data_IF_012422505024
#
_entry.id   IF_012422505024
#
_cell.length_a   1.000
_cell.length_b   1.000
_cell.length_c   1.000
_cell.angle_alpha   90.00
_cell.angle_beta   90.00
_cell.angle_gamma   90.00
#
_symmetry.space_group_name_H-M   'P 1'
#
loop_
_entity.id
_entity.type
_entity.pdbx_description
1 polymer ?
#
# COMPACT_ATOMS: atom_id res chain seq x y z
N UNK A 1 25.03 14.26 -10.65
CA UNK A 1 23.99 14.88 -9.66
C UNK A 1 22.59 15.19 -10.07
N UNK A 2 22.74 16.17 -10.61
CA UNK A 2 21.47 17.18 -11.39
C UNK A 2 20.62 15.88 -11.74
N UNK A 3 21.09 15.01 -12.99
CA UNK A 3 20.67 14.24 -13.23
C UNK A 3 19.92 13.10 -12.41
N UNK A 4 20.27 12.37 -11.78
CA UNK A 4 19.77 11.75 -10.89
C UNK A 4 19.19 11.52 -9.85
N UNK A 5 18.52 13.29 -9.75
CA UNK A 5 17.78 14.14 -9.02
C UNK A 5 15.98 13.88 -9.42
N UNK A 6 16.10 14.55 -10.85
CA UNK A 6 15.43 14.51 -11.60
C UNK A 6 14.89 13.27 -11.63
N UNK A 7 15.07 12.46 -12.16
CA UNK A 7 14.61 11.09 -12.17
C UNK A 7 14.09 10.66 -11.06
N UNK A 8 14.39 10.87 -10.05
CA UNK A 8 13.70 10.37 -8.46
C UNK A 8 12.69 11.34 -8.36
N UNK A 9 12.67 12.48 -9.40
CA UNK A 9 11.48 13.40 -8.75
C UNK A 9 10.40 13.06 -9.60
N UNK A 10 10.68 12.77 -10.92
CA UNK A 10 10.06 12.37 -11.87
C UNK A 10 8.90 10.89 -11.53
N UNK A 11 9.70 10.06 -10.88
CA UNK A 11 9.11 8.68 -10.95
C UNK A 11 8.13 9.05 -9.39
N UNK A 12 8.58 9.78 -8.49
CA UNK A 12 7.51 10.33 -7.64
C UNK A 12 5.96 10.81 -8.03
N UNK A 13 6.84 11.51 -8.74
CA UNK A 13 5.38 12.54 -9.46
C UNK A 13 4.50 11.58 -10.10
N UNK A 14 5.04 11.10 -10.38
CA UNK A 14 3.83 9.36 -11.37
C UNK A 14 3.17 8.77 -10.28
N UNK A 15 3.82 8.67 -9.49
CA UNK A 15 3.25 7.52 -8.45
C UNK A 15 2.29 8.39 -7.60
N UNK A 16 2.22 9.29 -7.18
CA UNK A 16 1.03 10.50 -6.47
C UNK A 16 0.51 10.93 -7.86
N UNK A 17 0.63 10.91 -8.88
CA UNK A 17 -0.23 11.24 -9.71
C UNK A 17 -1.58 10.46 -9.99
N UNK A 18 -0.86 8.86 -10.15
CA UNK A 18 -1.84 7.58 -10.25
C UNK A 18 -2.40 7.28 -8.92
N UNK A 19 -2.06 7.79 -7.36
CA UNK A 19 -2.78 7.82 -6.18
C UNK A 19 -3.76 9.00 -5.93
N UNK A 20 -3.42 9.88 -6.69
CA UNK A 20 -4.41 11.03 -6.61
C UNK A 20 -5.21 11.01 -8.03
N UNK A 21 -5.34 9.83 -8.52
CA UNK A 21 -6.34 9.70 -9.95
C UNK A 21 -7.12 8.45 -9.16
N UNK A 22 -6.45 7.91 -8.16
CA UNK A 22 -7.39 6.67 -7.54
C UNK A 22 -8.45 7.29 -6.55
N UNK A 23 -8.02 7.94 -6.01
CA UNK A 23 -8.93 8.62 -4.97
C UNK A 23 -9.96 9.36 -5.67
N UNK A 24 -9.36 10.43 -6.64
CA UNK A 24 -10.61 11.09 -7.52
C UNK A 24 -11.86 9.82 -8.07
N UNK A 25 -11.23 8.78 -8.31
CA UNK A 25 -12.00 7.95 -8.96
C UNK A 25 -13.00 7.25 -8.26
N UNK A 26 -12.57 6.70 -6.71
CA UNK A 26 -13.10 6.38 -5.48
C UNK A 26 -14.10 8.03 -5.29
N UNK A 27 -13.76 9.12 -4.69
CA UNK A 27 -15.18 9.79 -4.62
C UNK A 27 -16.04 9.92 -5.66
N UNK A 28 -15.48 9.78 -7.15
CA UNK A 28 -16.80 10.07 -8.00
C UNK A 28 -17.42 8.93 -7.60
N UNK A 29 -17.46 7.21 -7.59
CA UNK A 29 -17.42 6.16 -7.25
C UNK A 29 -19.02 6.46 -6.19
N UNK A 30 -18.15 6.85 -4.68
CA UNK A 30 -19.52 7.50 -4.20
C UNK A 30 -20.50 8.17 -4.06
N UNK A 31 -19.77 9.58 -4.95
CA UNK A 31 -21.20 10.40 -5.24
C UNK A 31 -22.36 9.70 -6.26
N UNK A 32 -21.57 8.81 -7.20
CA UNK A 32 -22.97 8.43 -7.97
C UNK A 32 -23.13 7.15 -7.30
N UNK A 33 -23.32 6.16 -6.50
CA UNK A 33 -23.59 5.54 -5.31
C UNK A 33 -24.50 6.49 -4.60
N UNK A 34 -23.90 7.69 -3.94
CA UNK A 34 -25.09 7.79 -3.02
C UNK A 34 -26.44 8.85 -4.01
N UNK A 35 -26.22 9.15 -5.46
CA UNK A 35 -27.12 9.41 -6.14
C UNK A 35 -28.62 8.19 -6.36
N UNK A 36 -27.73 6.91 -6.36
CA UNK A 36 -28.48 5.87 -6.55
C UNK A 36 -29.29 5.93 -5.32
N UNK A 37 -28.78 5.90 -3.81
CA UNK A 37 -29.15 5.48 -2.69
C UNK A 37 -30.23 6.33 -2.22
N UNK A 38 -30.04 7.89 -2.34
CA UNK A 38 -31.33 9.08 -2.32
C UNK A 38 -32.07 8.67 -3.45
N UNK A 39 -32.10 8.61 -4.46
CA UNK A 39 -33.59 7.80 -5.71
C UNK A 39 -34.45 6.86 -4.85
N UNK A 40 -33.25 5.79 -4.49
CA UNK A 40 -34.09 4.72 -4.11
C UNK A 40 -34.79 4.86 -2.83
N UNK A 41 -34.35 5.33 -1.96
CA UNK A 41 -34.69 5.77 -0.68
C UNK A 41 -36.39 6.30 -1.01
N UNK A 42 -36.18 7.66 -2.17
CA UNK A 42 -37.02 8.67 -1.94
C UNK A 42 -38.38 7.64 -3.08
N UNK A 43 -37.97 6.51 -3.70
CA UNK A 43 -38.80 5.81 -4.36
C UNK A 43 -39.94 5.05 -3.42
N UNK A 44 -39.32 4.65 -2.31
CA UNK A 44 -39.60 4.31 -1.32
C UNK A 44 -40.69 5.35 -0.04
N UNK A 45 -40.24 5.87 -0.08
CA UNK A 45 -41.13 6.94 0.62
C UNK A 45 -42.17 7.60 -0.20
N UNK A 46 -42.47 7.66 -1.98
CA UNK A 46 -43.09 7.79 -2.30
C UNK A 46 -44.61 6.91 -2.26
N UNK A 47 -43.84 5.42 -2.19
CA UNK A 47 -44.78 4.25 -2.18
C UNK A 47 -45.19 4.11 -0.82
N UNK A 48 -44.51 4.71 0.08
CA UNK A 48 -45.10 4.42 1.34
C UNK A 48 -45.73 5.52 1.54
N UNK A 49 -45.88 6.61 1.01
CA UNK A 49 -46.77 8.58 1.54
C UNK A 49 -48.12 7.87 0.96
N UNK A 50 -48.24 6.59 0.57
CA UNK A 50 -49.91 6.51 -0.16
C UNK A 50 -50.58 7.52 -1.26
N UNK A 51 -49.31 7.98 -1.79
CA UNK A 51 -49.73 9.35 -2.87
C UNK A 51 -49.75 8.66 -4.32
N UNK A 52 -49.86 7.19 -4.09
CA UNK A 52 -50.27 6.37 -5.73
C UNK A 52 -51.49 6.17 -6.12
N UNK A 53 -52.47 6.64 -4.94
CA UNK A 53 -53.90 5.85 -4.80
C UNK A 53 -54.62 6.70 -6.16
N UNK A 54 -54.69 7.80 -6.46
CA UNK A 54 -55.43 8.85 -7.43
C UNK A 54 -54.96 8.82 -9.05
N UNK A 55 -53.83 7.96 -9.80
CA UNK A 55 -53.68 8.27 -10.79
C UNK A 55 -52.87 7.55 -11.64
N UNK A 56 -53.71 6.68 -12.32
CA UNK A 56 -53.49 5.79 -14.01
C UNK A 56 -52.56 6.11 -15.05
N UNK A 57 -51.05 6.00 -14.02
CA UNK A 57 -49.86 5.76 -14.49
C UNK A 57 -48.58 4.83 -13.94
N UNK A 58 -49.12 3.97 -13.72
CA UNK A 58 -48.15 3.15 -12.87
C UNK A 58 -47.76 2.02 -13.80
N UNK A 59 -47.40 2.01 -14.94
CA UNK A 59 -47.07 0.80 -15.85
C UNK A 59 -45.37 0.75 -15.89
N UNK A 60 -45.16 1.42 -14.97
CA UNK A 60 -43.63 2.05 -15.48
C UNK A 60 -42.36 0.56 -14.59
N UNK A 61 -42.99 -0.23 -13.70
CA UNK A 61 -42.26 -0.96 -13.22
C UNK A 61 -42.80 -2.34 -12.76
N UNK A 62 -43.55 -3.08 -13.87
CA UNK A 62 -44.24 -4.40 -13.88
C UNK A 62 -43.06 -5.44 -14.21
N UNK A 63 -41.77 -5.06 -15.05
CA UNK A 63 -41.23 -6.11 -15.76
C UNK A 63 -39.62 -6.00 -15.24
N UNK A 64 -39.71 -6.38 -13.62
CA UNK A 64 -38.29 -7.04 -14.00
C UNK A 64 -38.85 -8.17 -12.07
N UNK A 65 -39.27 -8.61 -11.66
CA UNK A 65 -39.57 -9.16 -10.82
C UNK A 65 -38.47 -10.51 -10.95
N UNK A 66 -37.47 -10.40 -11.05
CA UNK A 66 -36.02 -11.50 -11.31
C UNK A 66 -35.33 -10.74 -10.07
N UNK A 67 -35.59 -10.90 -9.14
CA UNK A 67 -34.68 -9.95 -7.82
C UNK A 67 -33.72 -10.81 -8.04
N UNK A 68 -32.16 -9.55 -7.80
CA UNK A 68 -31.28 -10.37 -7.29
C UNK A 68 -30.81 -11.17 -5.76
N UNK A 69 -31.93 -12.08 -5.72
CA UNK A 69 -31.58 -12.29 -4.24
C UNK A 69 -30.07 -12.77 -4.12
N UNK A 70 -29.32 -12.02 -2.81
CA UNK A 70 -28.80 -12.89 -1.84
C UNK A 70 -27.18 -12.69 -2.53
N UNK A 71 -26.78 -11.78 -2.97
CA UNK A 71 -25.31 -11.04 -2.84
C UNK A 71 -25.40 -10.62 -1.68
N UNK A 72 -25.20 -11.41 -0.71
CA UNK A 72 -25.33 -11.17 0.84
C UNK A 72 -23.31 -10.74 0.98
N UNK A 73 -23.46 -9.50 1.42
CA UNK A 73 -22.49 -9.08 1.98
C UNK A 73 -21.21 -9.96 3.10
N UNK A 74 -20.96 -10.86 2.59
CA UNK A 74 -19.88 -12.00 3.38
C UNK A 74 -18.35 -11.68 3.08
N UNK A 75 -17.90 -10.34 2.43
CA UNK A 75 -16.78 -9.90 2.45
C UNK A 75 -16.66 -9.17 4.28
N UNK A 76 -16.55 -10.57 4.64
CA UNK A 76 -15.90 -10.33 5.83
C UNK A 76 -14.60 -9.32 5.62
N UNK A 77 -14.35 -8.11 6.38
CA UNK A 77 -13.45 -7.25 7.01
C UNK A 77 -12.42 -8.02 7.71
N UNK A 78 -11.91 -8.85 6.98
CA UNK A 78 -10.68 -10.00 7.41
C UNK A 78 -9.64 -8.52 7.83
N UNK A 79 -9.22 -7.97 9.13
CA UNK A 79 -8.68 -6.65 8.96
C UNK A 79 -7.00 -7.53 8.32
N UNK A 80 -6.26 -6.51 7.96
CA UNK A 80 -5.75 -6.70 7.30
C UNK A 80 -4.18 -6.88 8.47
N UNK A 81 -4.33 -6.66 9.74
CA UNK A 81 -3.82 -6.74 11.01
C UNK A 81 -4.06 -7.97 11.33
N UNK A 82 -4.75 -8.95 11.16
CA UNK A 82 -4.45 -10.23 11.50
C UNK A 82 -3.76 -11.48 10.70
N UNK A 83 -3.28 -11.26 9.71
CA UNK A 83 -2.23 -11.41 8.72
C UNK A 83 -0.75 -11.45 9.28
N UNK A 84 -1.13 -10.15 9.49
CA UNK A 84 0.77 -10.10 9.89
C UNK A 84 0.73 -10.47 11.76
N UNK A 85 1.20 -11.54 11.75
CA UNK A 85 1.05 -11.64 12.88
C UNK A 85 2.06 -11.06 14.08
N UNK A 86 0.67 -10.19 14.86
CA UNK A 86 1.34 -9.91 16.54
C UNK A 86 0.98 -10.30 17.33
N UNK A 87 1.92 -11.59 18.06
CA UNK A 87 1.64 -12.30 18.83
C UNK A 87 1.36 -11.42 20.18
N UNK A 88 0.26 -11.32 21.07
CA UNK A 88 0.11 -10.47 21.83
C UNK A 88 0.49 -10.74 23.39
N UNK A 89 1.33 -11.69 23.12
CA UNK A 89 1.96 -12.57 24.86
C UNK A 89 3.39 -12.06 25.04
N UNK A 90 3.74 -10.67 23.85
CA UNK A 90 4.96 -10.28 24.76
C UNK A 90 4.81 -9.13 26.17
N UNK A 91 4.42 -10.04 27.02
CA UNK A 91 4.65 -9.54 28.52
C UNK A 91 5.83 -9.53 28.56
N UNK A 92 6.37 -8.15 29.12
CA UNK A 92 7.70 -7.79 29.85
C UNK A 92 8.75 -8.36 29.88
N UNK A 93 9.12 -8.42 28.85
CA UNK A 93 10.76 -8.80 29.09
C UNK A 93 11.49 -7.68 28.78
N UNK A 94 11.61 -7.31 30.35
CA UNK A 94 12.65 -6.15 30.67
C UNK A 94 13.94 -6.09 29.53
N UNK A 95 14.42 -4.96 29.48
CA UNK A 95 15.61 -4.22 28.94
C UNK A 95 16.69 -4.43 29.01
N UNK A 96 16.75 -5.85 28.07
CA UNK A 96 18.13 -6.14 28.06
C UNK A 96 18.52 -6.06 26.69
N UNK A 97 19.46 -4.52 27.08
CA UNK A 97 20.49 -4.43 25.65
C UNK A 97 20.58 -5.22 24.50
N UNK A 98 20.44 -4.70 23.08
CA UNK A 98 20.95 -5.61 21.78
C UNK A 98 22.06 -6.34 22.20
N UNK A 99 22.06 -7.44 22.29
CA UNK A 99 23.50 -8.21 22.53
C UNK A 99 23.75 -7.88 21.08
N UNK A 100 25.58 -6.87 20.58
CA UNK A 100 25.23 -7.04 20.07
C UNK A 100 26.55 -8.43 19.12
N UNK A 101 25.09 -9.11 18.69
CA UNK A 101 25.67 -9.95 17.88
C UNK A 101 27.11 -9.95 16.79
N UNK A 102 28.14 -10.43 17.89
CA UNK A 102 29.65 -9.84 17.25
C UNK A 102 29.37 -11.00 15.65
N UNK A 103 29.98 -10.52 14.30
CA UNK A 103 29.24 -10.84 13.19
C UNK A 103 31.29 -11.27 12.79
N UNK A 104 30.75 -13.18 13.38
CA UNK A 104 31.67 -13.97 12.58
C UNK A 104 32.57 -13.61 11.70
N UNK A 105 33.70 -12.88 11.64
CA UNK A 105 34.38 -12.23 10.56
C UNK A 105 35.19 -13.03 9.39
N UNK A 106 35.00 -14.66 9.39
CA UNK A 106 36.33 -15.13 9.68
C UNK A 106 36.01 -16.01 8.36
N UNK A 107 34.74 -16.64 8.01
CA UNK A 107 34.83 -17.49 6.66
C UNK A 107 35.22 -16.80 5.42
N UNK A 108 35.23 -16.20 4.96
CA UNK A 108 35.28 -15.20 3.57
C UNK A 108 36.08 -14.77 3.68
N UNK A 109 37.31 -15.07 2.21
CA UNK A 109 38.14 -14.17 2.02
C UNK A 109 37.73 -12.54 1.54
N UNK A 110 38.23 -11.55 1.40
CA UNK A 110 37.82 -10.30 1.30
C UNK A 110 37.11 -10.03 -0.31
N UNK A 111 38.15 -10.68 -0.82
CA UNK A 111 37.57 -10.56 -2.82
C UNK A 111 36.21 -11.63 -2.54
N UNK A 112 36.15 -12.49 -2.07
CA UNK A 112 34.86 -12.93 -1.46
C UNK A 112 33.39 -12.87 -1.26
N UNK A 113 34.08 -11.77 -0.12
CA UNK A 113 33.02 -10.74 0.38
C UNK A 113 32.50 -10.08 -0.13
N UNK A 114 33.66 -9.53 -0.97
CA UNK A 114 32.76 -8.40 -1.85
C UNK A 114 32.18 -8.76 -3.21
N UNK A 115 32.56 -9.94 -3.55
CA UNK A 115 31.48 -10.59 -4.55
C UNK A 115 29.66 -11.33 -4.08
N UNK A 116 30.13 -11.68 -2.88
CA UNK A 116 29.10 -11.58 -1.97
C UNK A 116 28.06 -10.40 -1.56
N UNK A 117 28.68 -9.07 -1.78
CA UNK A 117 27.92 -7.72 -1.37
C UNK A 117 27.49 -7.44 -2.89
N UNK A 118 28.33 -8.09 -3.96
CA UNK A 118 27.53 -7.20 -5.66
C UNK A 118 26.61 -7.88 -5.93
N UNK A 119 26.93 -9.49 -5.65
CA UNK A 119 25.41 -10.48 -5.93
C UNK A 119 24.91 -9.95 -4.96
N UNK A 120 24.29 -9.43 -4.05
CA UNK A 120 23.58 -9.23 -2.65
C UNK A 120 22.74 -7.90 -3.31
N UNK A 121 23.64 -6.99 -3.53
CA UNK A 121 23.22 -5.49 -4.49
C UNK A 121 22.50 -5.93 -5.85
N UNK A 122 22.94 -6.59 -6.62
CA UNK A 122 22.33 -6.43 -8.01
C UNK A 122 20.97 -7.16 -8.00
N UNK A 123 20.93 -8.35 -6.50
CA UNK A 123 19.81 -9.06 -6.35
C UNK A 123 18.44 -7.81 -5.77
N UNK A 124 19.43 -7.17 -5.28
CA UNK A 124 18.18 -5.80 -4.19
C UNK A 124 17.83 -5.22 -5.41
N UNK A 125 18.57 -4.79 -5.90
CA UNK A 125 18.38 -3.37 -6.79
C UNK A 125 17.43 -4.32 -8.06
N UNK A 126 17.45 -5.23 -8.47
CA UNK A 126 16.59 -6.39 -9.16
C UNK A 126 14.69 -6.34 -8.45
N UNK A 127 15.19 -6.89 -6.96
CA UNK A 127 13.79 -7.20 -6.32
C UNK A 127 13.17 -6.07 -6.34
N UNK A 128 13.80 -4.53 -5.92
CA UNK A 128 13.45 -3.19 -5.76
C UNK A 128 12.56 -2.37 -6.95
N UNK A 129 13.03 -2.89 -8.54
CA UNK A 129 13.07 -2.58 -9.42
C UNK A 129 11.50 -3.74 -10.26
N UNK A 130 11.66 -4.80 -9.64
CA UNK A 130 10.31 -5.90 -9.93
C UNK A 130 9.17 -5.00 -8.85
N UNK A 131 9.56 -4.95 -7.86
CA UNK A 131 7.97 -4.51 -6.72
C UNK A 131 8.15 -3.26 -7.75
N UNK A 132 8.41 -2.18 -7.77
CA UNK A 132 8.32 -0.94 -8.41
C UNK A 132 7.33 -1.22 -10.21
N UNK A 133 7.75 -1.90 -10.23
CA UNK A 133 7.27 -2.54 -11.89
C UNK A 133 5.43 -3.23 -11.52
N UNK A 134 5.67 -3.92 -10.36
CA UNK A 134 4.53 -4.68 -10.24
C UNK A 134 3.55 -3.54 -9.58
N UNK A 135 3.65 -2.76 -8.60
CA UNK A 135 2.85 -1.70 -8.28
C UNK A 135 2.50 -0.40 -8.99
N UNK A 136 3.37 0.06 -10.01
CA UNK A 136 2.48 0.55 -11.18
C UNK A 136 1.55 0.12 -12.03
N UNK A 137 1.77 -1.39 -12.57
CA UNK A 137 0.63 -2.07 -13.29
C UNK A 137 -0.19 -2.54 -12.47
N UNK A 138 0.12 -2.50 -11.18
CA UNK A 138 -1.26 -3.20 -10.17
C UNK A 138 -2.32 -1.41 -10.06
N UNK A 139 -1.93 -0.56 -10.19
CA UNK A 139 -2.13 0.53 -9.94
C UNK A 139 -2.97 1.51 -11.09
N UNK A 140 -2.26 0.99 -12.08
CA UNK A 140 -2.91 0.79 -13.54
C UNK A 140 -4.25 0.21 -13.69
N UNK A 141 -4.35 -1.01 -13.50
CA UNK A 141 -5.24 -2.31 -13.37
C UNK A 141 -6.16 -1.74 -12.62
N UNK A 142 -6.23 -0.78 -11.37
CA UNK A 142 -7.28 -0.43 -10.54
C UNK A 142 -8.03 0.63 -11.14
N UNK A 143 -6.54 1.51 -11.64
CA UNK A 143 -7.61 2.70 -12.42
C UNK A 143 -8.64 2.27 -13.30
N UNK A 144 -8.14 1.42 -14.43
CA UNK A 144 -9.19 0.62 -15.57
C UNK A 144 -10.62 -0.19 -15.20
N UNK A 145 -10.74 -0.55 -13.64
CA UNK A 145 -11.28 -1.73 -13.26
C UNK A 145 -12.39 -0.36 -12.63
N UNK A 146 -12.03 1.39 -11.93
CA UNK A 146 -12.81 2.17 -11.11
C UNK A 146 -13.54 2.98 -12.32
N UNK A 147 -12.72 3.32 -13.65
CA UNK A 147 -13.01 3.98 -14.74
C UNK A 147 -14.06 3.13 -15.25
N UNK A 148 -13.77 1.99 -15.60
CA UNK A 148 -15.26 1.04 -16.37
C UNK A 148 -16.49 0.66 -15.07
N UNK A 149 -15.77 0.80 -13.78
CA UNK A 149 -17.14 0.55 -12.99
C UNK A 149 -17.96 2.17 -12.61
N UNK A 150 -17.35 3.36 -12.85
CA UNK A 150 -18.02 4.30 -12.81
C UNK A 150 -18.41 4.74 -14.21
N UNK A 151 -18.15 4.08 -14.88
CA UNK A 151 -18.65 4.50 -16.53
C UNK A 151 -20.46 3.70 -16.80
N UNK A 152 -20.58 2.58 -15.85
CA UNK A 152 -21.51 1.34 -15.71
C UNK A 152 -22.32 2.67 -15.02
N UNK A 153 -22.12 3.01 -13.68
CA UNK A 153 -23.08 3.56 -13.43
C UNK A 153 -23.58 4.88 -13.73
N UNK A 154 -22.73 5.60 -14.10
CA UNK A 154 -23.12 6.94 -15.34
C UNK A 154 -23.96 6.46 -16.08
N UNK A 155 -23.90 5.72 -16.69
CA UNK A 155 -24.99 5.04 -17.82
C UNK A 155 -26.14 4.81 -17.48
N UNK A 156 -26.15 3.64 -16.46
CA UNK A 156 -27.12 3.64 -15.47
C UNK A 156 -27.97 4.58 -15.28
N UNK A 157 -27.85 5.68 -14.68
CA UNK A 157 -28.18 6.76 -13.92
C UNK A 157 -28.60 8.03 -14.77
N UNK A 158 -27.74 7.97 -15.99
CA UNK A 158 -28.50 8.54 -17.15
C UNK A 158 -29.51 8.31 -18.20
N UNK A 159 -29.82 6.59 -18.44
CA UNK A 159 -30.83 5.91 -19.15
C UNK A 159 -32.49 5.89 -17.87
N UNK A 160 -31.86 5.87 -16.35
CA UNK A 160 -33.24 6.09 -15.37
C UNK A 160 -33.08 7.87 -15.25
N UNK A 161 -32.61 8.54 -15.95
CA UNK A 161 -32.83 10.21 -15.97
C UNK A 161 -32.44 10.78 -14.79
N UNK A 162 -31.72 10.21 -13.68
CA UNK A 162 -31.59 10.38 -12.42
C UNK A 162 -30.15 11.20 -12.47
N UNK A 163 -29.61 11.35 -13.20
CA UNK A 163 -28.07 12.03 -13.91
C UNK A 163 -28.96 13.56 -15.15
N UNK A 164 -28.98 14.68 -14.59
CA UNK A 164 -28.93 15.30 -15.87
C UNK A 164 -27.77 15.57 -16.50
N UNK A 165 -27.77 15.59 -17.95
CA UNK A 165 -26.90 15.97 -18.38
C UNK A 165 -26.05 17.03 -18.67
N UNK A 166 -26.46 18.45 -18.12
CA UNK A 166 -25.75 19.52 -17.29
C UNK A 166 -25.03 18.98 -15.72
N UNK A 167 -25.52 18.49 -15.00
CA UNK A 167 -24.65 18.01 -13.84
C UNK A 167 -24.01 16.56 -13.84
N UNK A 168 -23.72 16.30 -15.14
CA UNK A 168 -23.23 15.36 -15.52
C UNK A 168 -21.61 15.82 -14.70
N UNK A 169 -21.00 14.75 -14.16
CA UNK A 169 -19.54 15.49 -13.15
C UNK A 169 -18.81 14.77 -14.79
N UNK A 170 -18.32 15.84 -15.34
CA UNK A 170 -17.04 15.48 -16.43
C UNK A 170 -16.08 14.53 -16.26
N UNK A 171 -16.55 13.90 -17.37
CA UNK A 171 -15.64 12.27 -17.71
C UNK A 171 -14.32 12.74 -17.83
N UNK A 172 -13.65 12.42 -16.75
CA UNK A 172 -12.05 12.72 -16.39
C UNK A 172 -11.60 12.65 -17.44
N UNK A 173 -10.67 13.65 -17.69
CA UNK A 173 -9.90 13.60 -19.85
C UNK A 173 -8.99 12.20 -19.52
N UNK A 174 -9.02 11.38 -20.28
CA UNK A 174 -8.28 10.59 -20.88
C UNK A 174 -6.43 10.84 -20.37
N UNK A 175 -6.50 10.17 -19.73
CA UNK A 175 -5.04 9.93 -18.76
C UNK A 175 -4.06 10.04 -20.41
N UNK A 176 -3.10 11.12 -20.31
CA UNK A 176 -2.09 11.08 -21.42
C UNK A 176 -0.83 10.26 -20.90
N UNK A 177 -1.53 9.32 -21.68
CA UNK A 177 -0.35 8.16 -22.00
C UNK A 177 0.93 8.26 -22.48
N UNK A 178 0.74 9.29 -23.31
CA UNK A 178 2.41 9.68 -23.47
C UNK A 178 3.61 9.60 -22.97
N UNK A 179 3.37 9.98 -21.66
CA UNK A 179 4.44 10.32 -20.39
C UNK A 179 4.85 8.55 -19.63
N UNK A 180 3.53 7.66 -20.03
CA UNK A 180 4.40 6.32 -19.95
C UNK A 180 5.44 5.76 -20.48
N UNK A 181 5.07 6.16 -21.96
CA UNK A 181 6.12 5.01 -22.59
C UNK A 181 7.74 5.58 -22.74
N UNK A 182 8.24 7.34 -22.13
CA UNK A 182 9.43 7.68 -22.18
C UNK A 182 10.40 6.86 -21.02
N UNK A 183 9.87 5.79 -20.27
CA UNK A 183 10.11 5.11 -18.80
C UNK A 183 10.40 4.08 -19.04
N UNK A 184 9.81 3.26 -20.42
CA UNK A 184 10.76 2.07 -20.20
C UNK A 184 12.21 1.98 -21.07
N UNK A 185 12.51 3.24 -21.87
CA UNK A 185 13.59 3.31 -22.62
C UNK A 185 14.84 3.89 -22.00
N UNK A 186 14.50 4.35 -20.72
CA UNK A 186 15.82 4.75 -20.06
C UNK A 186 16.51 3.85 -18.72
N UNK A 187 15.88 2.75 -18.85
CA UNK A 187 16.22 2.32 -17.77
C UNK A 187 17.06 0.97 -18.70
N UNK A 188 17.81 0.87 -19.97
CA UNK A 188 18.43 -0.08 -20.75
C UNK A 188 19.97 0.61 -20.35
N UNK A 189 19.96 1.82 -20.46
CA UNK A 189 21.47 2.40 -20.74
C UNK A 189 22.08 2.66 -19.26
N UNK A 190 21.55 3.18 -18.36
CA UNK A 190 22.08 3.42 -17.09
C UNK A 190 22.44 2.19 -15.82
N UNK A 191 22.41 1.02 -16.68
CA UNK A 191 23.03 -0.70 -15.90
C UNK A 191 24.44 -0.72 -16.13
N UNK A 192 24.70 0.18 -17.11
CA UNK A 192 26.52 -0.52 -17.50
C UNK A 192 27.39 0.75 -16.92
N UNK A 193 27.34 1.72 -16.35
CA UNK A 193 27.53 3.01 -15.37
C UNK A 193 28.34 2.81 -14.33
N UNK A 194 27.05 2.39 -13.62
CA UNK A 194 27.11 2.05 -12.01
C UNK A 194 28.41 1.01 -11.71
N UNK A 195 29.04 0.18 -12.35
CA UNK A 195 29.25 -1.30 -12.04
C UNK A 195 30.85 -1.09 -12.34
N UNK A 196 30.99 0.50 -12.98
CA UNK A 196 32.60 -0.07 -13.43
C UNK A 196 33.37 1.64 -12.87
N UNK A 197 32.77 2.29 -12.07
CA UNK A 197 33.67 3.46 -11.49
C UNK A 197 34.19 2.72 -10.19
N UNK A 198 33.68 1.71 -9.65
CA UNK A 198 34.44 1.46 -8.09
C UNK A 198 35.44 0.66 -7.86
N UNK A 199 36.39 0.65 -9.15
CA UNK A 199 37.83 -0.30 -9.35
C UNK A 199 38.67 0.77 -9.54
N UNK A 200 39.11 2.14 -9.11
CA UNK A 200 40.19 3.14 -9.39
C UNK A 200 40.85 3.15 -7.80
N UNK A 201 40.00 2.81 -6.33
CA UNK A 201 40.92 3.20 -5.26
C UNK A 201 41.32 2.02 -4.51
N UNK A 202 42.05 1.14 -5.33
CA UNK A 202 42.34 0.42 -4.58
C UNK A 202 44.46 -0.01 -4.78
N UNK A 203 45.17 1.02 -5.28
CA UNK A 203 46.27 1.07 -5.15
C UNK A 203 47.33 2.16 -4.24
N UNK A 204 46.59 2.43 -3.04
CA UNK A 204 47.28 2.93 -2.10
C UNK A 204 47.76 1.81 -0.73
N UNK A 205 48.30 0.66 -1.72
CA UNK A 205 49.35 -0.04 0.05
C UNK A 205 50.44 1.11 1.23
N UNK A 206 49.85 1.98 1.83
CA UNK A 206 50.17 2.49 2.56
C UNK A 206 50.89 1.26 3.38
N UNK A 207 52.19 1.04 3.55
CA UNK A 207 53.04 0.11 4.61
C UNK A 207 52.20 0.89 6.26
N UNK A 208 51.60 -0.19 6.20
CA UNK A 208 51.41 -0.02 7.65
C UNK A 208 52.71 -0.19 8.75
N UNK A 209 53.42 0.97 8.86
CA UNK A 209 54.61 0.28 9.72
C UNK A 209 53.90 0.09 11.31
N UNK A 210 54.67 -1.79 11.71
CA UNK A 210 54.76 -1.91 12.97
C UNK A 210 55.21 -0.90 14.08
N UNK A 211 53.73 0.23 14.64
CA UNK A 211 54.34 0.55 15.60
C UNK A 211 54.25 -0.46 16.77
N UNK A 212 55.21 -0.33 17.92
CA UNK A 212 54.90 -1.28 19.21
C UNK A 212 54.64 -0.73 19.87
N UNK A 213 53.80 -1.04 20.94
CA UNK A 213 53.89 -0.57 22.01
C UNK A 213 54.11 1.13 23.11
N UNK A 214 52.72 1.31 23.43
CA UNK A 214 52.28 1.83 24.62
C UNK A 214 52.39 3.17 24.69
N UNK A 215 51.19 3.84 24.78
CA UNK A 215 50.89 4.48 26.24
C UNK A 215 49.86 4.66 26.73
N UNK A 216 49.51 4.14 27.59
CA UNK A 216 48.56 4.67 28.58
C UNK A 216 48.04 6.07 28.96
N UNK A 217 47.10 6.77 28.59
CA UNK A 217 46.52 8.16 29.01
C UNK A 217 45.18 7.81 28.75
N UNK A 218 43.97 7.75 30.02
CA UNK A 218 43.91 8.06 31.13
C UNK A 218 43.41 9.61 31.63
N UNK A 219 42.02 9.53 31.61
CA UNK A 219 41.35 11.06 31.72
C UNK A 219 41.23 12.05 30.93
N UNK A 220 39.85 12.30 30.56
CA UNK A 220 39.08 13.15 31.46
C UNK A 220 37.65 13.48 31.23
N UNK A 221 36.75 13.17 31.82
CA UNK A 221 35.37 13.51 32.28
C UNK A 221 35.04 14.85 31.10
N UNK A 222 33.42 14.74 31.31
CA UNK A 222 32.85 16.08 30.39
C UNK A 222 31.40 15.35 30.59
N UNK A 223 30.48 15.58 31.23
CA UNK A 223 29.26 15.45 31.90
C UNK A 223 28.54 16.15 31.55
N UNK A 224 27.65 16.23 30.63
CA UNK A 224 26.21 17.34 30.39
C UNK A 224 25.32 16.60 30.17
N UNK A 225 24.02 17.29 30.87
CA UNK A 225 23.10 16.93 31.21
C UNK A 225 22.26 17.32 30.16
N UNK A 226 21.33 16.54 29.51
CA UNK A 226 20.11 17.17 29.11
C UNK A 226 18.84 16.69 29.36
N UNK A 227 17.91 17.84 29.98
CA UNK A 227 16.88 17.48 30.63
C UNK A 227 15.86 17.16 29.89
N UNK A 228 15.45 16.12 30.75
CA UNK A 228 14.37 15.52 30.71
C UNK A 228 13.02 16.63 30.41
N UNK A 229 12.34 16.65 29.57
CA UNK A 229 11.33 17.04 29.22
C UNK A 229 9.86 16.06 28.97
N UNK A 230 9.12 15.84 29.91
CA UNK A 230 7.89 15.15 29.70
C UNK A 230 6.70 15.62 28.87
N UNK A 231 6.33 14.76 28.30
CA UNK A 231 4.96 15.07 27.82
C UNK A 231 4.17 13.47 28.20
N UNK A 232 3.20 14.30 28.63
CA UNK A 232 2.43 12.89 29.12
C UNK A 232 1.25 13.10 28.58
N UNK A 233 0.98 12.18 27.61
CA UNK A 233 -0.19 11.23 26.45
C UNK A 233 -1.25 10.41 27.46
N UNK A 234 -1.68 11.02 28.42
CA UNK A 234 -3.46 9.69 28.20
C UNK A 234 -4.17 9.62 27.56
N UNK A 235 -3.68 8.30 27.45
CA UNK A 235 -4.88 7.64 26.83
C UNK A 235 -5.79 6.76 27.76
N UNK A 236 -6.59 7.26 27.91
CA UNK A 236 -7.63 6.21 28.65
C UNK A 236 -8.62 4.99 27.96
N UNK A 237 -7.84 4.53 28.21
CA UNK A 237 -8.35 2.68 28.44
C UNK A 237 -9.37 2.46 28.75
N UNK A 238 -10.67 2.12 28.19
CA UNK A 238 -12.02 2.14 28.64
C UNK A 238 -12.01 0.52 28.57
N UNK A 239 -11.59 -0.13 30.14
CA UNK A 239 -12.01 -1.52 30.08
C UNK A 239 -12.78 -2.29 30.12
N UNK A 240 -13.52 -2.36 28.70
CA UNK A 240 -14.75 -3.25 28.86
C UNK A 240 -14.53 -5.15 28.51
N UNK A 241 -14.66 -5.72 29.86
CA UNK A 241 -14.98 -7.15 30.09
C UNK A 241 -15.74 -7.71 29.09
N UNK A 242 -15.43 -9.06 29.08
CA UNK A 242 -16.55 -10.46 28.63
C UNK A 242 -16.14 -10.66 27.29
N UNK A 243 -15.61 -11.53 26.67
CA UNK A 243 -16.78 -12.94 26.30
C UNK A 243 -15.48 -14.13 26.45
N UNK A 244 -16.16 -14.88 27.04
CA UNK A 244 -15.88 -16.54 26.82
C UNK A 244 -15.82 -17.23 25.40
N UNK A 245 -14.67 -16.90 24.48
CA UNK A 245 -14.48 -18.15 23.68
C UNK A 245 -14.22 -19.39 23.55
N UNK A 246 -15.97 -20.26 23.54
CA UNK A 246 -15.95 -21.52 23.80
C UNK A 246 -15.44 -21.75 22.37
N UNK A 247 -13.64 -22.86 22.97
CA UNK A 247 -13.40 -23.74 21.66
C UNK A 247 -14.28 -24.29 20.59
N UNK A 248 -14.55 -24.08 19.20
CA UNK A 248 -14.89 -24.83 18.52
C UNK A 248 -14.90 -26.72 18.28
N UNK A 249 -15.30 -27.40 17.88
CA UNK A 249 -14.57 -28.73 18.04
C UNK A 249 -14.08 -28.97 16.79
N UNK A 250 -12.93 -29.95 17.00
CA UNK A 250 -12.13 -30.39 15.72
C UNK A 250 -13.21 -31.16 15.13
N UNK A 251 -13.44 -30.90 13.88
CA UNK A 251 -14.31 -31.79 12.65
C UNK A 251 -12.94 -32.97 12.01
N UNK A 252 -12.82 -33.74 12.63
CA UNK A 252 -12.52 -35.28 11.78
C UNK A 252 -12.87 -35.50 10.80
N UNK A 253 -12.37 -35.66 9.59
CA UNK A 253 -13.35 -35.94 8.02
C UNK A 253 -12.96 -35.64 7.15
N UNK A 254 -12.06 -36.18 6.04
CA UNK A 254 -12.91 -37.16 5.48
C UNK A 254 -11.71 -37.79 4.55
N UNK A 255 -10.61 -38.58 4.40
CA UNK A 255 -9.62 -39.24 3.53
C UNK A 255 -10.92 -40.26 2.35
N UNK A 256 -10.54 -39.09 1.42
CA UNK A 256 -11.48 -39.60 0.10
C UNK A 256 -10.53 -40.37 -0.48
N UNK A 257 -10.18 -42.18 -0.38
CA UNK A 257 -9.33 -42.80 -1.59
C UNK A 257 -9.68 -42.61 -3.31
N UNK A 258 -9.25 -42.20 -3.80
CA UNK A 258 -9.36 -42.43 -5.39
C UNK A 258 -7.79 -43.68 -6.04
#
# INVERSE_FOLDING_TARGET
YARKKKTRQRKKMQIEALQARIDELKTEFLGLRQIVDERYTAYILLVMSGAAENGSGASFLSSSAEGPSTLGSKFTSASLAQIIGRDPDAEDDKEEAPQKRTRRRGKYTPAEREHIRRERNRMHAKRTRDRKKLFLEESERKIAVMEEENAKLRDFLTRHGMLDSKNAVPKPAPRDTSLDRDVEDFDAEDLEEDDLEEEEDLEEDEEIEDCPEGTKILATLGREARDDESDSGATSGDGLSSSDFSKPPSDDGVSVAF
#
